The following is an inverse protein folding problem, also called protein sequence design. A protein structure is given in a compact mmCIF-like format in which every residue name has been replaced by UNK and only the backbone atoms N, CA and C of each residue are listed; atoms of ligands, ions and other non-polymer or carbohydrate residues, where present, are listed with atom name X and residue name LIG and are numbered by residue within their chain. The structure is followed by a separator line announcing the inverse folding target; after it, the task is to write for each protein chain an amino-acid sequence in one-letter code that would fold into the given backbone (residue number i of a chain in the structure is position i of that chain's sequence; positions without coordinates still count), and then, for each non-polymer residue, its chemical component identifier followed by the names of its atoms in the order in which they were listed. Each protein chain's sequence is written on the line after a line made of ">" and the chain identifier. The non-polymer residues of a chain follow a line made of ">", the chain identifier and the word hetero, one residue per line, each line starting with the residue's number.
data_IF_396692833269
#
_entry.id   IF_396692833269
#
_cell.length_a   1.000
_cell.length_b   1.000
_cell.length_c   1.000
_cell.angle_alpha   90.00
_cell.angle_beta   90.00
_cell.angle_gamma   90.00
#
_symmetry.space_group_name_H-M   'P 1'
#
loop_
_entity.id
_entity.type
_entity.pdbx_description
1 polymer ?
#
# COMPACT_ATOMS: atom_id res chain seq x y z
N UNK A 1 27.37 -53.83 -43.53
CA UNK A 1 27.23 -53.20 -45.52
C UNK A 1 26.05 -51.77 -45.34
N UNK A 2 26.98 -51.06 -46.22
CA UNK A 2 26.09 -49.74 -46.73
C UNK A 2 24.90 -49.24 -46.13
N UNK A 3 24.92 -47.72 -46.09
CA UNK A 3 25.94 -46.62 -46.83
C UNK A 3 25.30 -45.49 -46.17
N UNK A 4 26.42 -44.32 -46.07
CA UNK A 4 25.94 -42.84 -46.01
C UNK A 4 25.74 -42.26 -47.21
N UNK A 5 24.96 -41.57 -47.43
CA UNK A 5 24.89 -40.53 -48.57
C UNK A 5 23.93 -39.51 -48.56
N UNK A 6 24.39 -38.34 -47.99
CA UNK A 6 23.86 -36.84 -48.11
C UNK A 6 22.65 -36.68 -49.70
N UNK A 7 22.31 -35.62 -49.50
CA UNK A 7 21.89 -34.85 -50.71
C UNK A 7 20.65 -34.38 -51.53
N UNK A 8 20.37 -33.26 -50.98
CA UNK A 8 19.18 -32.11 -51.35
C UNK A 8 18.08 -31.68 -50.41
N UNK A 9 18.36 -30.42 -50.05
CA UNK A 9 17.43 -29.73 -49.57
C UNK A 9 16.58 -28.95 -51.01
N UNK A 10 14.86 -29.52 -51.06
CA UNK A 10 14.02 -28.91 -51.68
C UNK A 10 13.91 -28.08 -50.56
N UNK A 11 13.70 -26.54 -51.44
CA UNK A 11 13.02 -25.55 -50.75
C UNK A 11 11.08 -25.15 -49.97
N UNK A 12 10.45 -26.34 -50.67
CA UNK A 12 9.30 -26.34 -50.57
C UNK A 12 8.60 -26.34 -48.97
N UNK A 13 9.13 -26.93 -48.43
CA UNK A 13 9.02 -27.38 -46.24
C UNK A 13 8.57 -25.59 -46.01
N UNK A 14 9.64 -25.45 -46.47
CA UNK A 14 9.74 -23.53 -45.27
C UNK A 14 8.65 -22.41 -46.46
N UNK A 15 8.37 -22.34 -47.60
CA UNK A 15 7.47 -21.92 -48.23
C UNK A 15 5.96 -22.24 -47.79
N UNK A 16 5.70 -23.71 -47.31
CA UNK A 16 4.32 -23.75 -46.71
C UNK A 16 3.90 -23.80 -45.71
N UNK A 17 5.26 -23.54 -44.52
CA UNK A 17 5.35 -22.80 -43.22
C UNK A 17 5.48 -21.54 -43.52
N UNK A 18 5.74 -21.08 -43.73
CA UNK A 18 5.65 -19.44 -44.09
C UNK A 18 4.21 -19.00 -44.88
N UNK A 19 4.05 -19.46 -45.55
CA UNK A 19 2.04 -19.66 -45.89
C UNK A 19 1.15 -19.89 -44.86
N UNK A 20 1.24 -21.01 -44.01
CA UNK A 20 0.31 -21.47 -42.71
C UNK A 20 0.91 -20.45 -41.58
N UNK A 21 1.48 -19.75 -41.66
CA UNK A 21 2.03 -18.68 -40.38
C UNK A 21 1.38 -17.64 -41.26
N UNK A 22 1.54 -17.32 -41.97
CA UNK A 22 0.61 -15.79 -42.35
C UNK A 22 -1.21 -16.07 -42.24
N UNK A 23 -0.98 -17.54 -42.85
CA UNK A 23 -2.60 -17.88 -42.84
C UNK A 23 -2.97 -17.87 -41.26
N UNK A 24 -2.24 -18.17 -40.34
CA UNK A 24 -3.07 -17.98 -38.96
C UNK A 24 -2.42 -17.13 -38.32
N UNK A 25 -2.12 -15.71 -38.56
CA UNK A 25 -1.97 -14.24 -38.05
C UNK A 25 -3.26 -13.90 -38.85
N UNK A 26 -3.19 -13.83 -39.78
CA UNK A 26 -4.63 -13.38 -40.56
C UNK A 26 -5.68 -14.14 -39.98
N UNK A 27 -6.12 -15.74 -39.17
CA UNK A 27 -7.09 -15.82 -38.66
C UNK A 27 -6.86 -15.14 -36.99
N UNK A 28 -5.72 -15.02 -36.85
CA UNK A 28 -5.52 -14.24 -35.38
C UNK A 28 -5.89 -13.01 -35.05
N UNK A 29 -5.99 -12.17 -36.27
CA UNK A 29 -6.31 -10.43 -36.38
C UNK A 29 -7.93 -10.75 -36.84
N UNK A 30 -8.06 -11.53 -37.08
CA UNK A 30 -9.59 -11.14 -37.58
C UNK A 30 -10.91 -11.82 -36.34
N UNK A 31 -10.00 -13.09 -35.82
CA UNK A 31 -10.80 -13.54 -34.57
C UNK A 31 -10.10 -11.99 -33.47
N UNK A 32 -8.94 -11.41 -33.21
CA UNK A 32 -8.87 -10.47 -31.96
C UNK A 32 -9.64 -9.04 -32.36
N UNK A 33 -10.22 -9.12 -34.13
CA UNK A 33 -10.63 -7.73 -34.38
C UNK A 33 -12.39 -7.21 -34.15
N UNK A 34 -12.85 -8.61 -33.65
CA UNK A 34 -14.51 -8.70 -33.77
C UNK A 34 -14.31 -7.99 -32.23
N UNK A 35 -14.47 -6.71 -32.11
CA UNK A 35 -15.08 -5.91 -31.21
C UNK A 35 -15.68 -6.40 -30.00
N UNK A 36 -14.87 -5.81 -28.59
CA UNK A 36 -15.36 -5.20 -27.31
C UNK A 36 -16.06 -4.23 -27.93
N UNK A 37 -17.11 -4.47 -27.26
CA UNK A 37 -18.45 -3.90 -27.36
C UNK A 37 -18.99 -2.90 -26.00
N UNK A 38 -17.77 -3.22 -24.74
CA UNK A 38 -17.94 -2.88 -23.82
C UNK A 38 -17.34 -1.11 -23.43
N UNK A 39 -16.99 -0.43 -24.38
CA UNK A 39 -16.01 0.99 -23.90
C UNK A 39 -16.89 2.15 -23.98
N UNK A 40 -17.90 1.74 -25.05
CA UNK A 40 -18.33 3.01 -25.43
C UNK A 40 -19.63 3.24 -24.35
N UNK A 41 -20.37 2.50 -23.74
CA UNK A 41 -21.24 2.96 -22.25
C UNK A 41 -20.43 3.97 -21.80
N UNK A 42 -19.27 3.94 -21.20
CA UNK A 42 -18.40 4.65 -20.29
C UNK A 42 -18.28 6.22 -20.54
N UNK A 43 -17.70 5.96 -22.22
CA UNK A 43 -17.06 6.89 -22.83
C UNK A 43 -18.55 8.10 -23.09
N UNK A 44 -19.58 7.34 -23.56
CA UNK A 44 -20.88 8.57 -23.49
C UNK A 44 -21.28 8.64 -22.19
N UNK A 45 -21.01 7.98 -21.37
CA UNK A 45 -21.57 8.60 -19.45
C UNK A 45 -20.51 9.99 -19.51
N UNK A 46 -19.79 9.69 -19.62
CA UNK A 46 -18.60 10.48 -19.26
C UNK A 46 -18.89 11.92 -20.41
N UNK A 47 -18.71 11.51 -21.56
CA UNK A 47 -19.58 12.97 -22.56
C UNK A 47 -20.29 13.27 -22.16
N UNK A 48 -21.44 12.99 -21.61
CA UNK A 48 -22.95 13.61 -20.85
C UNK A 48 -22.68 14.07 -19.86
N UNK A 49 -22.17 13.66 -19.14
CA UNK A 49 -21.48 14.38 -17.68
C UNK A 49 -20.74 15.78 -17.89
N UNK A 50 -20.00 15.71 -19.08
CA UNK A 50 -19.28 16.83 -19.46
C UNK A 50 -20.20 18.14 -19.69
N UNK A 51 -20.67 17.20 -20.97
CA UNK A 51 -22.15 18.18 -21.37
C UNK A 51 -23.08 19.29 -20.44
N UNK A 52 -23.67 17.83 -19.47
CA UNK A 52 -24.24 18.55 -18.20
C UNK A 52 -23.63 19.98 -17.72
N UNK A 53 -22.33 20.18 -17.60
CA UNK A 53 -21.60 20.95 -16.65
C UNK A 53 -20.98 22.31 -17.40
N UNK A 54 -21.93 22.31 -18.68
CA UNK A 54 -21.74 23.54 -19.71
C UNK A 54 -20.01 23.73 -20.18
N UNK A 55 -19.35 22.87 -20.40
CA UNK A 55 -18.02 22.47 -20.52
C UNK A 55 -17.79 22.10 -22.14
N UNK A 56 -18.28 22.87 -23.21
CA UNK A 56 -17.99 23.07 -24.54
C UNK A 56 -17.65 23.97 -25.08
N UNK A 57 -16.32 24.32 -25.34
CA UNK A 57 -16.05 24.99 -26.60
C UNK A 57 -15.43 24.39 -28.09
N UNK A 58 -15.46 24.63 -28.49
CA UNK A 58 -14.98 24.08 -29.88
C UNK A 58 -14.00 24.86 -30.33
N UNK A 59 -13.11 24.53 -30.52
CA UNK A 59 -12.12 25.84 -31.35
C UNK A 59 -10.69 25.39 -30.87
N UNK A 60 -10.09 25.21 -32.59
CA UNK A 60 -8.88 25.18 -32.76
C UNK A 60 -8.05 26.12 -32.80
N UNK A 61 -6.68 25.61 -32.37
CA UNK A 61 -5.78 26.69 -31.95
C UNK A 61 -3.95 26.35 -31.50
N UNK A 62 -3.12 26.46 -32.23
CA UNK A 62 -1.66 25.62 -31.40
C UNK A 62 -1.10 27.12 -30.84
N UNK A 63 -0.15 26.53 -30.32
CA UNK A 63 1.11 27.44 -29.41
C UNK A 63 1.42 27.84 -28.07
N UNK A 64 2.57 27.23 -28.17
CA UNK A 64 3.28 26.98 -26.79
C UNK A 64 3.54 28.67 -25.54
N UNK A 65 3.82 28.44 -24.58
CA UNK A 65 4.68 29.11 -23.51
C UNK A 65 4.22 28.51 -22.44
N UNK A 66 5.57 27.85 -21.45
CA UNK A 66 6.09 28.24 -20.27
C UNK A 66 5.32 29.63 -19.14
N UNK A 67 4.80 29.63 -18.53
CA UNK A 67 5.17 30.67 -17.05
C UNK A 67 5.08 29.82 -15.72
N UNK A 68 6.45 29.97 -14.88
CA UNK A 68 6.38 30.02 -13.95
C UNK A 68 5.43 30.45 -12.81
N UNK A 69 4.84 29.58 -11.73
CA UNK A 69 4.04 29.41 -10.62
C UNK A 69 5.35 29.80 -9.71
N UNK A 70 5.13 31.76 -9.83
CA UNK A 70 5.11 32.52 -8.48
C UNK A 70 5.32 34.16 -8.49
N UNK A 71 4.20 34.28 -8.93
CA UNK A 71 4.26 35.88 -9.15
C UNK A 71 2.94 36.57 -8.16
N UNK A 72 3.38 37.40 -7.10
CA UNK A 72 2.50 38.31 -6.33
C UNK A 72 1.98 39.51 -6.48
N UNK A 73 0.65 39.12 -7.17
CA UNK A 73 -0.17 40.15 -7.90
C UNK A 73 -1.26 40.09 -8.15
N UNK A 74 -1.92 40.69 -7.49
CA UNK A 74 -3.68 41.16 -7.25
C UNK A 74 -4.66 39.72 -7.54
N UNK A 75 -6.11 39.59 -6.53
CA UNK A 75 -7.02 39.27 -6.18
C UNK A 75 -7.69 39.76 -7.53
N UNK A 76 -8.28 39.43 -8.54
CA UNK A 76 -9.26 39.39 -9.43
C UNK A 76 -8.64 38.76 -11.28
N UNK A 77 -8.56 37.55 -11.29
CA UNK A 77 -8.92 36.76 -12.66
C UNK A 77 -8.00 35.39 -12.18
N UNK A 78 -8.18 34.60 -11.57
CA UNK A 78 -8.01 33.20 -11.95
C UNK A 78 -8.29 32.71 -12.78
N UNK A 79 -7.33 32.42 -13.63
CA UNK A 79 -7.95 31.49 -14.98
C UNK A 79 -7.66 29.79 -14.53
N UNK A 80 -8.90 29.37 -14.32
CA UNK A 80 -8.92 28.11 -14.10
C UNK A 80 -8.67 27.55 -15.21
N UNK A 81 -7.01 26.86 -15.06
CA UNK A 81 -6.80 25.75 -16.06
C UNK A 81 -7.28 24.88 -16.28
N UNK A 82 -8.07 24.03 -17.47
CA UNK A 82 -9.22 23.27 -17.33
C UNK A 82 -8.45 22.10 -17.59
N UNK A 83 -7.69 20.49 -17.26
CA UNK A 83 -6.98 19.67 -17.29
C UNK A 83 -7.88 18.35 -18.49
N UNK A 84 -7.24 18.00 -19.15
CA UNK A 84 -7.78 16.85 -20.28
C UNK A 84 -7.91 15.78 -19.70
N UNK A 85 -8.94 14.55 -19.55
CA UNK A 85 -8.83 13.60 -19.46
C UNK A 85 -7.15 12.46 -19.79
N UNK A 86 -6.90 11.91 -18.72
CA UNK A 86 -5.51 10.90 -19.07
C UNK A 86 -5.92 10.05 -20.14
N UNK A 87 -5.20 9.55 -21.58
CA UNK A 87 -4.87 9.12 -22.23
C UNK A 87 -4.97 7.18 -21.40
N UNK A 88 -5.87 6.70 -21.58
CA UNK A 88 -5.83 4.81 -21.23
C UNK A 88 -4.83 4.26 -20.91
N UNK A 89 -3.57 5.03 -21.92
CA UNK A 89 -1.96 4.50 -21.87
C UNK A 89 -1.33 4.63 -20.68
N UNK A 90 -2.21 5.57 -20.01
CA UNK A 90 -1.08 6.15 -18.55
C UNK A 90 -2.14 5.35 -17.44
N UNK A 91 -3.11 4.70 -18.00
CA UNK A 91 -3.87 3.66 -16.26
C UNK A 91 -3.10 3.41 -15.17
N UNK A 92 -1.88 2.68 -15.93
CA UNK A 92 -0.92 1.81 -14.98
C UNK A 92 -0.31 2.82 -14.29
N UNK A 93 0.61 4.07 -14.92
CA UNK A 93 1.14 5.14 -14.59
C UNK A 93 1.07 5.58 -13.32
N UNK A 94 2.31 5.66 -12.22
CA UNK A 94 2.06 6.20 -11.25
C UNK A 94 3.72 7.17 -10.96
N UNK A 95 3.31 8.13 -11.39
CA UNK A 95 4.58 9.13 -12.03
C UNK A 95 5.38 8.75 -11.27
N UNK A 96 5.83 8.57 -9.71
CA UNK A 96 6.60 8.61 -8.75
C UNK A 96 7.23 7.19 -8.22
N UNK A 97 6.78 6.35 -8.95
CA UNK A 97 6.75 4.88 -8.72
C UNK A 97 7.07 4.09 -10.06
N UNK A 98 7.26 4.64 -11.28
CA UNK A 98 7.74 4.23 -12.73
C UNK A 98 8.72 3.77 -12.42
N UNK A 99 8.89 2.46 -12.65
CA UNK A 99 10.04 2.03 -13.37
C UNK A 99 10.63 2.13 -14.23
N UNK A 100 9.97 3.08 -15.11
CA UNK A 100 10.90 3.18 -16.64
C UNK A 100 11.37 4.59 -16.51
N UNK A 101 11.04 5.31 -15.44
CA UNK A 101 11.93 6.36 -15.20
C UNK A 101 13.07 6.23 -14.25
N UNK A 102 13.25 5.23 -13.59
CA UNK A 102 14.48 4.74 -13.04
C UNK A 102 15.47 4.59 -14.07
N UNK A 103 15.25 3.51 -15.09
CA UNK A 103 16.21 3.52 -16.29
C UNK A 103 16.09 4.77 -17.30
N UNK A 104 15.19 5.54 -17.32
CA UNK A 104 15.53 6.62 -18.07
C UNK A 104 16.65 7.71 -17.59
N UNK A 105 16.34 7.93 -16.02
CA UNK A 105 17.19 8.69 -15.27
C UNK A 105 18.63 8.05 -14.64
N UNK A 106 18.83 6.82 -15.81
CA UNK A 106 20.38 5.98 -14.78
C UNK A 106 20.26 6.10 -13.37
N UNK A 107 18.72 5.69 -12.60
CA UNK A 107 19.18 5.74 -11.05
C UNK A 107 19.90 4.68 -10.70
N UNK A 108 21.00 4.61 -10.20
CA UNK A 108 22.05 3.76 -9.29
C UNK A 108 21.15 3.41 -7.85
N UNK A 109 20.05 2.31 -7.87
CA UNK A 109 19.70 1.75 -6.71
C UNK A 109 19.88 0.69 -6.80
N UNK A 110 19.84 0.52 -5.04
CA UNK A 110 20.45 -1.21 -4.42
C UNK A 110 18.88 -1.59 -4.45
N UNK A 111 19.03 -2.73 -5.10
CA UNK A 111 17.55 -3.81 -5.56
C UNK A 111 17.40 -4.48 -4.16
N UNK A 112 18.28 -4.81 -3.44
CA UNK A 112 18.50 -5.81 -2.85
C UNK A 112 17.76 -4.98 -1.35
N UNK A 113 17.88 -4.11 -1.41
CA UNK A 113 16.86 -2.68 -0.45
C UNK A 113 15.58 -2.07 -0.66
N UNK A 114 15.47 -2.48 -1.88
CA UNK A 114 14.07 -2.47 -2.18
C UNK A 114 13.95 -0.81 -2.73
N UNK A 115 14.72 -0.32 -2.98
CA UNK A 115 14.88 1.07 -3.40
C UNK A 115 14.70 1.23 -4.56
N UNK A 116 14.32 0.81 -5.46
CA UNK A 116 13.02 0.74 -6.85
C UNK A 116 11.66 0.73 -6.66
N UNK A 117 11.04 0.36 -5.22
CA UNK A 117 9.86 0.60 -4.75
C UNK A 117 9.78 2.18 -4.08
N UNK A 118 11.03 2.89 -3.87
CA UNK A 118 10.92 3.47 -3.13
C UNK A 118 10.40 5.02 -4.20
N UNK A 119 9.88 6.05 -3.80
CA UNK A 119 9.53 7.35 -4.31
C UNK A 119 10.77 7.88 -5.27
N UNK A 120 10.68 7.72 -6.80
CA UNK A 120 11.68 8.62 -7.13
C UNK A 120 10.14 8.92 -8.60
N UNK A 121 10.14 10.84 -8.37
CA UNK A 121 8.96 11.75 -8.84
C UNK A 121 10.02 12.21 -10.38
N UNK A 122 9.42 12.20 -11.63
CA UNK A 122 9.60 12.95 -12.76
C UNK A 122 10.34 14.45 -12.29
N UNK A 123 10.85 15.03 -13.08
CA UNK A 123 10.90 16.39 -13.18
C UNK A 123 9.77 17.32 -13.72
N UNK A 124 9.85 18.31 -13.12
CA UNK A 124 8.61 18.97 -13.63
C UNK A 124 7.82 18.62 -15.05
N UNK A 125 8.66 19.10 -15.96
CA UNK A 125 8.41 18.78 -17.35
C UNK A 125 7.92 17.40 -18.05
N UNK A 126 7.83 16.78 -17.22
CA UNK A 126 7.64 14.76 -17.19
C UNK A 126 6.53 14.41 -16.73
N UNK A 127 5.44 15.96 -16.05
CA UNK A 127 4.70 15.86 -15.04
C UNK A 127 3.38 15.41 -15.81
N UNK A 128 2.48 14.58 -15.20
CA UNK A 128 1.22 14.72 -16.14
C UNK A 128 0.20 15.28 -15.70
N UNK A 129 -0.82 16.38 -16.44
CA UNK A 129 -1.30 17.00 -15.27
C UNK A 129 -2.69 17.07 -16.34
N UNK A 130 -3.36 15.70 -15.95
CA UNK A 130 -5.21 14.60 -16.67
C UNK A 130 -5.84 14.53 -15.69
N UNK A 131 -7.01 14.77 -15.62
CA UNK A 131 -8.12 13.86 -14.92
C UNK A 131 -8.27 12.35 -15.55
N UNK A 132 -8.71 11.35 -14.01
CA UNK A 132 -8.88 10.57 -14.18
C UNK A 132 -10.44 10.03 -13.59
N UNK A 133 -10.71 9.08 -14.33
CA UNK A 133 -12.17 8.32 -14.07
C UNK A 133 -12.58 8.24 -12.46
N UNK A 134 -14.06 8.96 -12.37
CA UNK A 134 -14.56 8.89 -11.14
C UNK A 134 -15.16 7.86 -10.38
N UNK A 135 -14.84 7.74 -9.02
CA UNK A 135 -15.12 6.27 -8.62
C UNK A 135 -16.76 6.29 -7.82
N UNK A 136 -16.87 5.32 -7.70
CA UNK A 136 -18.09 4.89 -6.72
C UNK A 136 -18.48 5.67 -6.05
N UNK A 137 -19.24 6.91 -5.43
CA UNK A 137 -19.29 7.57 -3.89
C UNK A 137 -19.81 7.04 -3.01
N UNK A 138 -18.86 6.89 -2.14
CA UNK A 138 -19.01 6.51 -0.60
C UNK A 138 -19.80 6.62 0.33
N UNK A 139 -20.88 5.50 0.59
CA UNK A 139 -19.79 4.79 1.32
C UNK A 139 -20.44 3.23 0.64
N UNK A 140 -20.72 3.21 -0.70
CA UNK A 140 -20.89 2.24 -1.48
C UNK A 140 -20.05 1.72 -2.59
N UNK A 141 -18.50 2.58 -2.06
CA UNK A 141 -17.51 2.35 -2.80
C UNK A 141 -17.16 1.35 -1.88
N UNK A 142 -16.62 1.32 -0.44
CA UNK A 142 -16.59 0.19 0.16
C UNK A 142 -16.51 -1.28 -0.27
N UNK A 143 -17.77 -1.76 -1.02
CA UNK A 143 -17.94 -3.05 -0.88
C UNK A 143 -17.74 -3.34 -2.60
N UNK A 144 -18.30 -2.54 -3.20
CA UNK A 144 -18.50 -2.26 -4.26
C UNK A 144 -17.90 -1.03 -5.71
N UNK A 145 -17.00 -1.53 -6.88
CA UNK A 145 -16.02 -0.59 -7.50
C UNK A 145 -16.67 -0.82 -8.74
N UNK A 146 -16.57 0.40 -9.55
CA UNK A 146 -16.50 -0.12 -11.12
C UNK A 146 -15.14 -1.06 -11.66
N UNK A 147 -15.52 -2.25 -12.47
CA UNK A 147 -14.59 -2.93 -12.79
C UNK A 147 -13.53 -2.37 -13.87
N UNK A 148 -13.89 -1.15 -14.95
CA UNK A 148 -13.42 -0.32 -15.63
C UNK A 148 -12.50 0.33 -14.96
N UNK A 149 -12.29 0.60 -13.82
CA UNK A 149 -11.14 1.22 -13.17
C UNK A 149 -10.03 0.62 -12.30
N UNK A 150 -10.25 -1.18 -12.79
CA UNK A 150 -9.36 -2.16 -12.03
C UNK A 150 -9.00 -2.69 -13.01
N UNK A 151 -7.88 -2.12 -13.49
CA UNK A 151 -6.23 -2.79 -14.67
C UNK A 151 -6.56 -4.35 -14.79
N UNK A 152 -6.85 -4.90 -13.28
CA UNK A 152 -6.01 -6.34 -13.47
C UNK A 152 -6.86 -7.36 -12.52
N UNK A 153 -8.18 -7.83 -13.85
CA UNK A 153 -9.82 -8.44 -12.98
C UNK A 153 -9.26 -10.18 -12.99
N UNK A 154 -8.05 -10.42 -13.35
CA UNK A 154 -7.77 -11.93 -13.08
C UNK A 154 -7.20 -12.49 -11.28
N UNK A 155 -6.94 -11.06 -11.12
CA UNK A 155 -6.47 -11.59 -9.66
C UNK A 155 -7.88 -11.95 -8.70
N UNK A 156 -9.10 -11.53 -9.39
CA UNK A 156 -10.71 -12.33 -9.00
C UNK A 156 -10.58 -13.90 -8.92
N UNK A 157 -10.12 -13.93 -9.72
CA UNK A 157 -9.59 -15.60 -10.11
C UNK A 157 -9.08 -16.45 -9.16
N UNK A 158 -7.33 -15.65 -9.58
CA UNK A 158 -6.53 -16.25 -8.54
C UNK A 158 -6.59 -16.46 -7.35
N UNK A 159 -7.45 -15.20 -6.72
CA UNK A 159 -7.69 -15.40 -5.25
C UNK A 159 -9.09 -15.39 -4.65
N UNK A 160 -9.93 -16.13 -5.61
CA UNK A 160 -11.50 -16.38 -5.22
C UNK A 160 -11.19 -17.33 -4.21
N UNK A 161 -10.93 -18.41 -3.84
CA UNK A 161 -10.30 -19.06 -2.68
C UNK A 161 -10.22 -18.17 -0.90
N UNK A 162 -9.94 -16.97 -1.15
CA UNK A 162 -9.75 -16.13 -0.28
C UNK A 162 -10.66 -15.06 -0.03
N UNK A 163 -11.89 -15.60 -0.75
CA UNK A 163 -13.38 -13.83 -0.63
C UNK A 163 -12.21 -12.66 -0.58
N UNK A 164 -11.95 -12.76 -1.54
CA UNK A 164 -10.74 -10.86 -1.68
C UNK A 164 -11.81 -10.48 -2.83
N UNK A 165 -12.30 -10.54 -3.56
CA UNK A 165 -13.21 -9.86 -5.01
C UNK A 165 -14.07 -10.90 -5.36
N UNK A 166 -15.18 -10.42 -5.74
CA UNK A 166 -16.13 -11.32 -6.30
C UNK A 166 -16.25 -10.66 -7.54
N UNK A 167 -16.44 -10.82 -9.22
CA UNK A 167 -16.90 -10.46 -10.25
C UNK A 167 -18.39 -10.50 -10.83
N UNK A 168 -19.21 -9.30 -10.34
CA UNK A 168 -20.11 -8.81 -10.34
C UNK A 168 -20.37 -8.46 -11.79
N UNK A 169 -20.16 -8.66 -13.45
CA UNK A 169 -20.19 -7.91 -14.42
C UNK A 169 -19.51 -6.97 -14.45
N UNK A 170 -19.96 -5.49 -14.84
CA UNK A 170 -19.74 -4.23 -14.76
C UNK A 170 -18.95 -3.81 -13.07
N UNK A 171 -19.09 -4.37 -12.32
CA UNK A 171 -18.53 -4.20 -11.14
C UNK A 171 -18.11 -5.41 -10.26
N UNK A 172 -16.97 -4.97 -9.05
CA UNK A 172 -16.39 -5.89 -8.38
C UNK A 172 -17.05 -5.65 -7.06
N UNK A 173 -17.11 -6.64 -6.52
CA UNK A 173 -17.67 -6.92 -5.17
C UNK A 173 -16.61 -7.34 -3.91
N UNK A 174 -16.38 -6.64 -2.92
CA UNK A 174 -15.61 -7.21 -1.80
C UNK A 174 -16.03 -7.49 -0.66
N UNK A 175 -16.28 -8.90 -0.73
CA UNK A 175 -17.28 -9.36 1.08
C UNK A 175 -16.25 -9.18 2.06
N UNK A 176 -14.76 -9.01 2.19
CA UNK A 176 -13.98 -9.00 3.34
C UNK A 176 -13.19 -9.87 3.65
N UNK A 177 -13.02 -10.80 2.50
CA UNK A 177 -11.63 -12.08 2.97
C UNK A 177 -10.61 -11.29 3.01
N UNK A 178 -9.92 -12.49 3.35
CA UNK A 178 -7.92 -12.75 3.71
C UNK A 178 -7.26 -13.72 4.01
N UNK A 179 -6.48 -13.64 3.65
CA UNK A 179 -5.27 -14.80 3.69
C UNK A 179 -6.05 -15.55 5.37
N UNK A 180 -5.72 -14.63 6.12
CA UNK A 180 -6.36 -15.10 7.99
C UNK A 180 -7.16 -14.74 8.04
N UNK A 181 -8.15 -14.26 7.20
CA UNK A 181 -9.46 -13.83 7.51
C UNK A 181 -10.33 -14.29 6.31
N UNK A 182 -10.22 -15.41 6.47
CA UNK A 182 -11.06 -16.42 5.26
C UNK A 182 -12.97 -16.19 5.38
N UNK A 183 -13.14 -16.11 6.46
CA UNK A 183 -14.85 -15.58 7.17
C UNK A 183 -15.08 -14.60 7.74
N UNK A 184 -14.07 -13.87 7.46
CA UNK A 184 -14.34 -11.95 7.11
C UNK A 184 -13.50 -11.35 7.93
N UNK A 185 -13.20 -10.02 8.00
CA UNK A 185 -12.21 -9.16 8.34
C UNK A 185 -13.07 -8.57 9.94
N UNK A 186 -14.50 -8.33 9.69
CA UNK A 186 -15.29 -8.88 10.94
C UNK A 186 -15.07 -9.13 12.19
N UNK A 187 -14.85 -10.80 11.47
CA UNK A 187 -14.70 -11.69 13.00
C UNK A 187 -13.16 -11.57 13.44
N UNK A 188 -12.35 -11.27 12.41
CA UNK A 188 -11.07 -11.05 12.37
C UNK A 188 -10.65 -10.00 13.32
N UNK A 189 -10.78 -8.75 13.36
CA UNK A 189 -11.24 -7.58 14.02
C UNK A 189 -11.45 -7.90 15.70
N UNK A 190 -12.73 -8.29 15.31
CA UNK A 190 -13.26 -8.71 16.66
C UNK A 190 -12.36 -10.02 17.61
N UNK A 191 -11.43 -10.89 16.79
CA UNK A 191 -10.85 -12.15 17.19
C UNK A 191 -9.43 -11.10 17.82
N UNK A 192 -9.13 -10.29 17.28
CA UNK A 192 -8.15 -9.46 17.79
C UNK A 192 -8.31 -8.69 19.05
N UNK A 193 -9.57 -7.90 19.14
CA UNK A 193 -10.06 -7.10 20.16
C UNK A 193 -10.15 -8.24 21.46
N UNK A 194 -10.90 -9.22 21.29
CA UNK A 194 -11.06 -10.45 22.18
C UNK A 194 -9.50 -11.04 22.78
N UNK A 195 -8.70 -10.82 21.97
CA UNK A 195 -7.17 -11.24 22.61
C UNK A 195 -6.50 -10.23 23.04
N UNK A 196 -6.60 -8.94 23.24
CA UNK A 196 -6.47 -7.82 23.98
C UNK A 196 -7.29 -7.44 24.99
N UNK A 197 -8.44 -8.62 25.31
CA UNK A 197 -9.16 -8.28 26.01
C UNK A 197 -10.35 -7.02 26.08
N UNK A 198 -10.47 -6.40 25.35
CA UNK A 198 -11.37 -5.10 24.33
C UNK A 198 -12.89 -5.55 25.11
N UNK A 199 -13.43 -4.54 25.89
CA UNK A 199 -14.57 -4.87 26.07
C UNK A 199 -15.60 -4.81 24.92
N UNK A 200 -16.46 -5.45 25.11
CA UNK A 200 -17.21 -6.62 24.22
C UNK A 200 -17.02 -6.83 22.56
N UNK A 201 -15.72 -7.45 22.66
CA UNK A 201 -14.70 -7.35 21.33
C UNK A 201 -14.68 -6.43 20.09
N UNK A 202 -14.77 -4.85 20.82
CA UNK A 202 -14.68 -3.69 19.89
C UNK A 202 -13.09 -3.56 20.03
N UNK A 203 -12.74 -3.12 18.83
CA UNK A 203 -11.03 -2.67 18.55
C UNK A 203 -11.16 -1.23 19.16
N UNK A 204 -12.01 -0.13 18.91
CA UNK A 204 -12.12 0.92 19.24
C UNK A 204 -11.42 1.23 21.13
N UNK A 205 -12.24 -0.05 21.89
CA UNK A 205 -12.02 0.08 23.31
C UNK A 205 -12.42 1.65 23.53
N UNK A 206 -13.36 1.77 23.91
CA UNK A 206 -13.96 3.18 24.32
C UNK A 206 -13.07 4.51 23.23
N UNK A 207 -12.72 4.43 22.24
CA UNK A 207 -11.49 5.63 21.76
C UNK A 207 -10.04 5.17 22.19
N UNK A 208 -9.76 4.29 22.86
CA UNK A 208 -7.98 4.11 23.43
C UNK A 208 -7.72 3.81 21.71
N UNK A 209 -8.29 2.90 20.98
CA UNK A 209 -7.51 2.48 19.36
C UNK A 209 -8.28 3.25 18.19
N UNK A 210 -7.60 4.33 17.79
CA UNK A 210 -8.48 4.98 16.60
C UNK A 210 -7.51 4.96 15.28
N UNK A 211 -6.37 5.12 15.17
CA UNK A 211 -5.35 4.60 14.13
C UNK A 211 -4.60 3.70 14.37
N UNK A 212 -4.52 2.65 12.95
CA UNK A 212 -3.75 1.92 12.79
C UNK A 212 -2.71 1.99 11.46
N UNK A 213 -1.45 1.29 11.46
CA UNK A 213 -0.84 1.12 10.67
C UNK A 213 -1.16 -0.24 9.89
N UNK A 214 -1.57 -0.52 8.27
CA UNK A 214 -2.10 -1.88 8.23
C UNK A 214 -1.11 -1.89 6.90
N UNK A 215 0.20 -2.94 7.19
CA UNK A 215 1.12 -3.01 6.57
C UNK A 215 0.88 -4.31 5.48
N UNK A 216 1.25 -4.39 4.06
CA UNK A 216 0.76 -5.46 3.44
C UNK A 216 -0.72 -5.73 3.28
N UNK A 217 -1.63 -4.72 2.94
CA UNK A 217 -2.65 -4.61 3.50
C UNK A 217 -3.94 -5.26 2.59
N UNK A 218 -2.61 -5.63 0.81
CA UNK A 218 -3.76 -6.38 0.04
C UNK A 218 -5.05 -4.97 -0.53
N UNK A 219 -5.86 -5.83 -0.47
CA UNK A 219 -6.91 -4.61 -0.97
C UNK A 219 -7.65 -3.98 0.22
N UNK A 220 -6.91 -4.14 1.21
CA UNK A 220 -7.71 -2.96 2.72
C UNK A 220 -8.73 -3.52 3.14
N UNK A 221 -9.30 -5.06 3.00
CA UNK A 221 -9.73 -5.43 3.78
C UNK A 221 -10.30 -5.14 5.03
N UNK A 222 -8.81 -4.95 5.70
CA UNK A 222 -8.78 -5.41 7.25
C UNK A 222 -9.46 -3.26 7.93
N UNK A 223 -8.56 -2.31 6.82
CA UNK A 223 -8.48 -1.05 7.16
C UNK A 223 -10.25 -0.41 6.89
N UNK A 224 -10.66 -0.68 6.28
CA UNK A 224 -11.90 -1.02 4.91
C UNK A 224 -13.09 -1.67 6.56
N UNK A 225 -12.72 -2.35 7.18
CA UNK A 225 -13.85 -2.84 8.11
C UNK A 225 -13.27 -2.54 8.99
N UNK A 226 -12.83 -1.96 9.63
CA UNK A 226 -12.11 -0.87 10.97
C UNK A 226 -12.85 0.33 10.72
N UNK A 227 -13.60 1.00 9.79
CA UNK A 227 -14.40 2.22 9.55
C UNK A 227 -15.28 1.83 10.36
N UNK A 228 -15.86 0.73 10.54
CA UNK A 228 -17.60 0.06 11.24
C UNK A 228 -17.53 0.83 12.41
N UNK A 229 -15.49 0.78 13.07
CA UNK A 229 -15.68 0.61 14.32
C UNK A 229 -14.71 1.88 14.84
N UNK A 230 -14.63 3.05 14.09
CA UNK A 230 -14.53 4.12 14.15
C UNK A 230 -13.27 4.28 14.58
N UNK A 231 -12.35 3.05 13.61
CA UNK A 231 -11.30 3.15 13.57
C UNK A 231 -10.25 3.59 12.17
N UNK A 232 -9.51 4.12 11.55
CA UNK A 232 -8.87 4.40 10.68
C UNK A 232 -7.72 3.84 10.55
N UNK A 233 -7.79 3.15 9.55
CA UNK A 233 -6.57 2.39 9.20
C UNK A 233 -5.52 3.02 8.10
N UNK A 234 -4.39 3.48 7.85
CA UNK A 234 -3.63 3.59 7.00
C UNK A 234 -3.01 2.49 5.95
N UNK A 235 -3.82 2.30 4.95
CA UNK A 235 -3.26 0.83 4.38
C UNK A 235 -1.66 1.12 3.69
N UNK A 236 -1.27 0.15 3.36
CA UNK A 236 0.39 -0.09 2.96
C UNK A 236 1.17 -0.83 2.12
N UNK A 237 0.86 -0.61 0.85
CA UNK A 237 1.63 -2.02 -0.23
C UNK A 237 2.85 -1.20 -1.38
N UNK A 238 3.38 -2.44 -1.33
CA UNK A 238 4.07 -1.46 -3.19
C UNK A 238 3.23 -2.05 -4.05
N UNK A 239 3.48 -1.16 -4.95
CA UNK A 239 3.23 -2.03 -6.25
C UNK A 239 4.51 -2.78 -6.94
N UNK A 240 4.19 -4.38 -6.02
CA UNK A 240 5.03 -5.02 -6.16
C UNK A 240 4.29 -6.04 -8.19
N UNK A 241 4.82 -7.13 -7.74
CA UNK A 241 4.55 -8.36 -8.77
C UNK A 241 3.02 -8.71 -8.40
N UNK A 242 2.13 -8.19 -7.68
CA UNK A 242 0.80 -8.67 -7.55
C UNK A 242 0.08 -6.91 -7.67
N UNK A 243 0.48 -6.41 -8.68
CA UNK A 243 0.19 -4.95 -9.49
C UNK A 243 -0.22 -3.87 -8.44
N UNK A 244 -0.77 -2.82 -9.05
CA UNK A 244 -1.29 -1.76 -7.46
C UNK A 244 -2.60 -1.98 -6.61
N UNK A 245 -2.57 -3.30 -5.74
CA UNK A 245 -3.32 -3.74 -4.83
C UNK A 245 -3.98 -2.41 -4.15
N UNK A 246 -3.18 -1.42 -3.69
CA UNK A 246 -3.56 0.10 -3.35
C UNK A 246 -4.70 0.52 -4.28
N UNK A 247 -4.80 0.52 -5.32
CA UNK A 247 -5.88 1.09 -6.58
C UNK A 247 -7.33 0.66 -6.24
N UNK A 248 -7.28 -0.54 -5.59
CA UNK A 248 -8.43 -1.29 -5.09
C UNK A 248 -8.92 -0.70 -4.16
N UNK A 249 -8.04 -0.31 -3.17
CA UNK A 249 -7.66 0.62 -1.66
C UNK A 249 -8.93 1.57 -2.23
N UNK A 250 -8.34 2.60 -2.69
CA UNK A 250 -8.63 4.06 -3.07
C UNK A 250 -9.51 3.93 -3.45
N UNK A 251 -10.07 2.85 -4.64
CA UNK A 251 -11.58 3.13 -5.29
C UNK A 251 -12.74 2.60 -4.86
N UNK A 252 -11.97 1.91 -3.30
CA UNK A 252 -13.09 2.04 -2.31
C UNK A 252 -13.31 2.73 -1.24
N UNK A 253 -12.87 3.39 -1.77
CA UNK A 253 -12.56 5.38 -0.55
C UNK A 253 -11.91 5.10 0.76
N UNK A 254 -10.66 3.54 0.63
CA UNK A 254 -10.54 3.13 2.11
C UNK A 254 -9.11 3.90 2.29
N UNK A 255 -8.12 4.66 3.20
CA UNK A 255 -7.37 5.46 2.91
C UNK A 255 -6.18 4.48 2.86
N UNK A 256 -5.25 4.68 1.57
CA UNK A 256 -4.34 3.49 1.87
C UNK A 256 -3.39 4.33 0.70
N UNK A 257 -2.52 3.68 1.19
CA UNK A 257 -0.95 4.62 -0.13
C UNK A 257 -0.41 3.59 -0.62
N UNK A 258 0.98 3.71 -1.71
CA UNK A 258 1.64 3.08 -1.96
C UNK A 258 2.91 3.41 -1.86
N UNK A 259 3.52 2.46 -1.08
CA UNK A 259 5.01 2.44 -0.30
C UNK A 259 5.53 1.20 0.27
N UNK A 260 6.49 1.24 0.51
CA UNK A 260 7.51 0.04 1.01
C UNK A 260 8.19 0.39 2.75
N UNK A 261 8.32 -0.38 3.13
CA UNK A 261 9.55 -0.30 4.59
C UNK A 261 10.82 -1.02 3.86
N UNK A 262 11.47 0.55 2.42
CA UNK A 262 12.74 0.06 2.21
C UNK A 262 13.61 0.47 3.10
N UNK A 263 14.58 1.71 2.26
CA UNK A 263 15.59 2.35 3.34
C UNK A 263 15.04 3.77 4.11
N UNK A 264 13.71 4.22 3.55
CA UNK A 264 13.68 5.43 4.02
C UNK A 264 12.36 5.64 5.47
N UNK A 265 12.09 6.41 5.92
CA UNK A 265 11.18 6.49 7.10
C UNK A 265 9.95 6.58 6.46
N UNK A 266 8.96 5.77 7.05
CA UNK A 266 8.12 5.93 6.35
C UNK A 266 7.00 7.52 6.88
N UNK A 267 6.10 7.89 5.99
CA UNK A 267 5.75 9.76 5.85
C UNK A 267 5.04 9.74 7.18
N UNK A 268 5.07 9.61 8.25
CA UNK A 268 4.43 9.84 9.79
C UNK A 268 5.55 10.21 10.70
N UNK A 269 4.86 11.19 11.50
CA UNK A 269 5.66 11.54 12.58
C UNK A 269 5.89 10.53 13.64
N UNK A 270 6.73 10.72 14.40
CA UNK A 270 6.93 9.16 15.71
C UNK A 270 5.30 9.30 16.64
N UNK A 271 5.19 7.93 16.80
CA UNK A 271 4.00 7.75 17.72
C UNK A 271 2.49 8.44 17.15
N UNK A 272 2.26 7.95 15.63
CA UNK A 272 1.14 8.39 15.07
C UNK A 272 0.14 7.52 15.39
N UNK A 273 0.59 5.65 15.51
CA UNK A 273 -0.51 4.98 15.44
C UNK A 273 -0.53 4.13 16.79
N UNK A 274 -1.68 3.59 17.29
CA UNK A 274 -2.11 2.67 18.55
C UNK A 274 -1.69 1.59 17.94
N UNK A 275 -1.88 0.78 16.88
CA UNK A 275 -1.86 -0.19 16.59
C UNK A 275 -1.41 -0.54 15.02
N UNK A 276 0.29 -1.44 15.13
CA UNK A 276 0.30 -1.80 13.85
C UNK A 276 -0.57 -3.31 13.35
N UNK A 277 -0.57 -3.36 11.91
CA UNK A 277 -1.33 -4.86 11.93
C UNK A 277 -0.23 -5.41 10.55
N UNK A 278 0.27 -6.48 10.84
CA UNK A 278 0.46 -7.45 9.19
C UNK A 278 0.30 -8.69 9.36
N UNK A 279 -0.82 -8.83 8.34
CA UNK A 279 -0.93 -10.30 8.04
C UNK A 279 -0.56 -11.07 6.76
N UNK A 280 0.03 -12.09 6.66
CA UNK A 280 1.26 -12.34 5.57
C UNK A 280 1.84 -11.17 4.75
N UNK A 281 2.20 -10.21 5.49
CA UNK A 281 3.16 -9.21 4.62
C UNK A 281 4.10 -9.15 3.78
N UNK A 282 5.09 -10.83 4.34
CA UNK A 282 5.57 -11.06 3.54
C UNK A 282 7.46 -10.22 3.82
N UNK A 283 7.22 -9.45 4.86
CA UNK A 283 8.56 -8.40 5.60
C UNK A 283 9.33 -9.43 6.30
N UNK A 284 10.96 -9.35 6.12
CA UNK A 284 11.90 -9.96 6.79
C UNK A 284 11.72 -8.60 7.67
N UNK A 285 11.50 -8.81 8.85
CA UNK A 285 11.55 -8.34 10.31
C UNK A 285 12.65 -7.96 10.87
N UNK A 286 13.60 -9.01 10.38
CA UNK A 286 14.78 -9.31 11.07
C UNK A 286 16.27 -8.58 10.05
N UNK A 287 15.76 -8.56 8.70
CA UNK A 287 17.12 -8.11 8.11
C UNK A 287 17.27 -6.74 9.04
N UNK A 288 18.62 -6.20 8.21
CA UNK A 288 19.11 -5.22 8.63
C UNK A 288 19.19 -4.39 10.00
N UNK A 289 19.43 -5.55 10.96
CA UNK A 289 19.64 -5.53 12.70
C UNK A 289 18.43 -5.24 12.98
N UNK A 290 17.05 -5.67 12.41
CA UNK A 290 15.69 -5.43 13.36
C UNK A 290 15.24 -3.97 12.40
N UNK A 291 15.84 -3.12 11.51
CA UNK A 291 15.81 -1.98 11.51
C UNK A 291 13.81 -1.42 10.75
N UNK A 292 13.18 -2.44 10.25
CA UNK A 292 11.68 -2.21 9.45
C UNK A 292 11.15 -2.66 11.33
N UNK A 293 11.78 -3.03 12.28
CA UNK A 293 10.57 -3.54 13.20
C UNK A 293 10.79 -2.21 14.03
N UNK A 294 12.37 -1.47 13.62
CA UNK A 294 12.29 -0.34 15.04
C UNK A 294 11.93 0.80 13.95
N UNK A 295 11.51 0.97 12.96
CA UNK A 295 10.74 1.76 12.41
C UNK A 295 9.16 1.51 12.27
N UNK A 296 8.74 0.47 13.26
CA UNK A 296 7.12 -0.02 13.29
C UNK A 296 7.10 0.51 14.81
N UNK A 297 8.51 0.37 15.57
CA UNK A 297 8.86 1.00 17.23
C UNK A 297 8.29 2.78 17.27
N UNK A 298 9.05 3.10 15.75
CA UNK A 298 8.89 4.86 15.88
C UNK A 298 7.58 5.54 16.08
N UNK A 299 6.76 4.75 15.41
CA UNK A 299 5.36 4.84 14.49
C UNK A 299 4.50 4.18 15.78
N UNK A 300 4.88 3.62 16.83
CA UNK A 300 4.16 3.07 17.41
C UNK A 300 3.85 4.21 18.72
N UNK A 301 2.50 4.58 19.18
CA UNK A 301 2.57 5.19 20.78
C UNK A 301 2.74 4.65 21.90
N UNK A 302 3.67 4.62 22.90
CA UNK A 302 3.64 3.97 24.08
C UNK A 302 2.47 3.40 24.51
N UNK A 303 2.91 1.63 24.61
CA UNK A 303 1.53 0.71 24.94
C UNK A 303 0.68 0.90 23.64
N UNK A 304 1.02 1.14 22.41
CA UNK A 304 0.93 0.64 21.13
C UNK A 304 1.58 -1.09 21.12
N UNK A 305 0.37 -1.61 20.14
CA UNK A 305 0.33 -3.04 19.60
C UNK A 305 1.32 -3.23 17.91
N UNK A 306 1.51 -4.42 18.13
CA UNK A 306 1.45 -4.73 16.94
C UNK A 306 1.11 -5.86 16.67
N UNK A 307 -0.06 -6.51 16.40
CA UNK A 307 -0.16 -7.46 16.12
C UNK A 307 -0.08 -8.67 14.65
N UNK A 308 0.53 -9.27 14.50
CA UNK A 308 1.31 -9.76 13.28
C UNK A 308 0.46 -11.71 13.59
N UNK A 309 0.12 -11.51 12.56
CA UNK A 309 -0.67 -13.11 11.91
C UNK A 309 0.26 -13.68 10.47
N UNK A 310 1.18 -14.69 10.71
CA UNK A 310 2.08 -15.35 9.89
C UNK A 310 2.48 -16.39 10.36
N UNK A 311 3.20 -17.23 9.41
CA UNK A 311 3.74 -18.80 9.49
C UNK A 311 4.50 -19.30 10.89
N UNK A 312 4.92 -17.75 10.86
CA UNK A 312 6.44 -17.68 12.10
C UNK A 312 5.86 -17.45 13.48
N UNK A 313 4.71 -17.34 13.22
CA UNK A 313 4.01 -16.96 14.80
C UNK A 313 3.53 -18.44 15.26
N UNK A 314 3.14 -19.50 14.56
CA UNK A 314 2.31 -20.66 14.98
C UNK A 314 3.05 -22.00 14.61
N UNK A 315 3.49 -21.78 13.21
CA UNK A 315 3.67 -23.04 12.17
C UNK A 315 4.69 -23.77 13.61
N UNK A 316 5.60 -24.81 12.70
CA UNK A 316 5.90 -25.89 13.88
C UNK A 316 7.28 -26.15 13.08
N UNK A 317 7.72 -25.91 11.72
CA UNK A 317 8.64 -26.49 11.27
C UNK A 317 10.20 -25.70 11.63
N UNK A 318 11.06 -26.07 11.26
CA UNK A 318 12.36 -25.67 11.90
C UNK A 318 13.15 -24.22 11.45
N UNK A 319 12.59 -24.04 10.30
CA UNK A 319 12.80 -22.32 9.81
C UNK A 319 11.21 -21.17 10.67
N UNK A 320 10.65 -21.32 10.54
CA UNK A 320 9.46 -20.34 11.05
C UNK A 320 9.93 -20.76 12.68
N UNK A 321 9.94 -21.48 13.17
CA UNK A 321 10.63 -21.45 14.78
C UNK A 321 11.83 -20.71 15.08
N UNK A 322 12.91 -20.91 14.04
CA UNK A 322 14.22 -19.86 14.06
C UNK A 322 13.94 -18.71 13.93
N UNK A 323 12.83 -18.48 12.84
CA UNK A 323 12.23 -17.30 12.51
C UNK A 323 11.87 -16.20 14.16
N UNK A 324 10.74 -17.23 14.55
CA UNK A 324 10.06 -17.16 15.38
C UNK A 324 10.96 -16.51 16.78
N UNK A 325 12.33 -17.47 17.04
CA UNK A 325 12.97 -17.06 18.51
C UNK A 325 13.93 -15.60 18.11
N UNK A 326 14.53 -15.49 16.89
CA UNK A 326 14.64 -14.64 16.53
C UNK A 326 14.38 -13.29 16.63
N UNK A 327 12.91 -13.14 16.27
CA UNK A 327 12.08 -12.13 15.93
C UNK A 327 11.83 -11.98 17.79
N UNK A 328 11.15 -12.52 18.37
CA UNK A 328 11.09 -12.71 19.76
C UNK A 328 12.11 -12.19 20.58
N UNK A 329 13.19 -12.77 19.99
CA UNK A 329 14.53 -11.91 20.60
C UNK A 329 14.84 -10.55 20.73
N UNK A 330 14.53 -10.14 19.35
CA UNK A 330 14.44 -8.73 18.94
C UNK A 330 13.41 -8.10 19.61
N UNK A 331 12.08 -8.57 19.88
CA UNK A 331 11.13 -7.52 20.34
C UNK A 331 11.09 -7.34 22.14
N UNK A 332 11.93 -8.82 22.64
CA UNK A 332 12.18 -8.66 23.70
C UNK A 332 13.40 -7.54 24.42
N UNK A 333 14.71 -7.24 23.00
CA UNK A 333 16.06 -6.29 23.36
C UNK A 333 15.26 -5.02 23.73
N UNK A 334 13.92 -4.83 22.49
CA UNK A 334 13.48 -4.04 22.51
C UNK A 334 12.60 -3.31 23.69
N UNK A 335 12.35 -4.15 24.51
CA UNK A 335 11.41 -4.39 25.70
C UNK A 335 10.04 -4.71 25.54
N UNK A 336 9.70 -4.86 24.27
CA UNK A 336 8.53 -5.37 24.31
C UNK A 336 7.83 -6.67 24.75
N UNK A 337 6.70 -6.73 25.24
CA UNK A 337 6.21 -7.96 25.33
C UNK A 337 4.95 -8.41 24.62
N UNK A 338 4.79 -9.63 25.22
CA UNK A 338 3.62 -10.39 24.07
C UNK A 338 2.81 -9.86 25.20
N UNK A 339 1.63 -9.29 23.96
CA UNK A 339 0.44 -8.94 24.86
C UNK A 339 -0.50 -9.95 24.95
N UNK A 340 -0.70 -10.97 23.64
CA UNK A 340 -1.23 -12.60 23.59
C UNK A 340 -0.69 -13.21 22.59
N UNK A 341 -0.69 -14.45 22.66
CA UNK A 341 -0.75 -15.13 21.12
C UNK A 341 -1.57 -16.39 21.58
N UNK A 342 -2.23 -16.05 19.89
CA UNK A 342 -3.41 -17.30 19.97
C UNK A 342 -3.84 -17.63 18.73
N UNK A 343 -3.91 -18.83 18.46
CA UNK A 343 -3.77 -19.58 16.74
C UNK A 343 -2.96 -19.42 16.03
N UNK A 344 -3.07 -17.93 15.24
CA UNK A 344 -2.27 -17.93 14.19
C UNK A 344 -1.62 -16.23 14.22
N UNK A 345 -1.92 -15.92 15.25
CA UNK A 345 -1.69 -14.31 15.70
C UNK A 345 -0.98 -14.19 16.98
N UNK A 346 0.20 -13.36 16.81
CA UNK A 346 0.60 -12.84 18.15
C UNK A 346 0.55 -11.29 18.31
N UNK A 347 0.28 -10.92 19.51
CA UNK A 347 0.64 -9.36 19.93
C UNK A 347 1.15 -9.01 20.48
N UNK A 348 2.50 -7.89 20.10
CA UNK A 348 3.37 -7.56 20.89
C UNK A 348 2.67 -6.13 21.21
N UNK A 349 3.19 -5.52 22.60
CA UNK A 349 2.76 -4.63 23.40
C UNK A 349 4.16 -3.67 23.58
N UNK A 350 4.56 -2.30 23.35
CA UNK A 350 5.35 -1.37 23.27
C UNK A 350 5.52 -0.79 25.27
N UNK A 351 6.68 -0.44 25.51
CA UNK A 351 6.55 -0.11 27.25
C UNK A 351 6.06 1.14 27.06
N UNK A 352 5.01 1.57 27.91
CA UNK A 352 4.50 2.86 28.55
C UNK A 352 5.07 3.84 28.79
N UNK A 353 6.87 3.82 29.20
CA UNK A 353 7.73 4.34 29.10
C UNK A 353 9.29 4.15 29.15
N UNK A 354 10.15 4.88 29.46
CA UNK A 354 11.39 4.70 29.23
C UNK A 354 12.04 3.63 30.12
N UNK A 355 11.16 3.17 31.11
CA UNK A 355 12.11 2.45 32.33
C UNK A 355 13.41 1.52 31.72
N UNK A 356 12.44 0.87 31.01
CA UNK A 356 12.41 -0.38 30.69
C UNK A 356 14.19 -0.14 29.60
N UNK A 357 14.00 0.23 28.89
CA UNK A 357 15.54 1.44 28.24
C UNK A 357 16.91 1.89 28.85
N UNK A 358 16.28 2.53 29.83
CA UNK A 358 17.43 2.92 30.59
C UNK A 358 18.35 1.39 31.90
N UNK A 359 16.82 0.93 31.93
CA UNK A 359 17.95 -0.48 32.35
C UNK A 359 18.33 -1.83 31.74
N UNK A 360 18.62 -1.36 30.68
CA UNK A 360 19.12 -2.44 29.33
C UNK A 360 20.40 -2.39 29.65
N UNK A 361 21.53 -3.45 29.73
CA UNK A 361 22.77 -4.18 30.00
C UNK A 361 23.55 -2.83 28.78
N UNK A 362 24.87 -2.73 29.14
CA UNK A 362 25.31 -1.48 27.85
C UNK A 362 25.63 -2.84 26.88
N UNK A 363 25.59 -2.04 25.91
CA UNK A 363 26.48 -2.67 24.68
C UNK A 363 25.20 -3.85 23.42
N UNK A 364 23.94 -3.56 24.72
CA UNK A 364 22.27 -4.36 24.10
C UNK A 364 21.98 -3.71 22.84
N UNK A 365 22.20 -4.32 21.87
CA UNK A 365 21.39 -3.91 20.60
C UNK A 365 19.92 -4.26 20.13
N UNK A 366 19.24 -3.12 19.60
CA UNK A 366 19.91 -1.97 18.72
C UNK A 366 20.12 -1.04 20.27
N UNK A 367 21.07 -0.09 19.56
CA UNK A 367 20.88 1.38 20.57
C UNK A 367 20.26 1.48 20.67
N UNK A 368 19.98 2.91 21.77
CA UNK A 368 19.11 3.94 21.52
C UNK A 368 19.44 5.41 20.51
N UNK A 369 18.34 6.02 19.88
CA UNK A 369 19.08 6.39 18.78
C UNK A 369 19.69 7.96 19.72
N UNK A 370 20.28 8.45 18.54
CA UNK A 370 20.87 9.79 19.25
C UNK A 370 20.33 10.74 19.56
N UNK A 371 20.65 11.71 20.69
CA UNK A 371 19.92 12.71 20.79
C UNK A 371 19.97 14.21 20.10
N UNK A 372 20.85 13.95 18.95
CA UNK A 372 20.36 15.24 17.54
C UNK A 372 19.12 14.08 16.14
N UNK A 373 18.44 13.28 16.57
CA UNK A 373 17.93 12.84 15.62
C UNK A 373 16.28 12.80 16.33
N UNK A 374 15.93 13.89 15.42
CA UNK A 374 14.96 14.04 15.22
C UNK A 374 13.80 13.17 14.97
N UNK A 375 12.97 12.58 15.49
CA UNK A 375 11.74 10.73 15.53
C UNK A 375 10.74 11.38 14.70
N UNK A 376 10.25 12.61 14.74
CA UNK A 376 9.53 13.17 13.41
C UNK A 376 10.03 13.82 12.02
N UNK A 377 11.29 14.09 11.85
CA UNK A 377 11.92 14.44 10.62
C UNK A 377 11.35 12.82 9.61
N UNK A 378 10.68 12.78 8.61
CA UNK A 378 10.54 11.78 7.91
C UNK A 378 10.50 11.89 6.36
N UNK A 379 10.79 12.76 5.96
CA UNK A 379 10.86 13.00 4.24
C UNK A 379 12.23 13.12 3.76
N UNK A 380 12.46 11.84 3.33
CA UNK A 380 14.02 11.61 2.58
C UNK A 380 14.80 11.44 3.55
N UNK A 381 14.82 10.98 4.81
CA UNK A 381 15.24 10.48 6.12
C UNK A 381 15.29 9.22 6.07
N UNK A 382 16.48 8.31 5.55
CA UNK A 382 16.66 7.18 5.97
C UNK A 382 17.02 6.61 7.53
N UNK A 383 15.92 5.18 7.87
CA UNK A 383 15.85 4.74 9.12
C UNK A 383 16.98 4.56 9.51
N UNK A 384 17.20 4.08 10.70
CA UNK A 384 18.21 3.89 11.16
C UNK A 384 17.61 2.92 12.64
N UNK A 385 19.01 2.12 13.04
CA UNK A 385 18.63 0.64 13.44
C UNK A 385 19.02 1.12 14.85
N UNK A 386 18.37 1.63 15.47
CA UNK A 386 18.10 1.98 16.97
C UNK A 386 16.99 2.25 17.53
N UNK A 387 16.51 2.68 18.98
CA UNK A 387 14.90 2.73 19.10
C UNK A 387 15.30 4.13 20.07
N UNK A 388 14.20 4.73 19.51
CA UNK A 388 13.80 6.14 19.70
C UNK A 388 13.61 6.22 20.92
N UNK A 389 13.84 7.24 22.05
CA UNK A 389 13.27 7.05 23.62
C UNK A 389 12.45 8.35 23.99
N UNK A 390 11.38 8.56 24.22
CA UNK A 390 10.39 8.41 24.38
C UNK A 390 10.41 10.04 24.98
N UNK A 391 10.38 11.54 25.10
CA UNK A 391 10.69 13.03 25.41
C UNK A 391 10.25 12.41 27.30
N UNK A 392 11.47 13.18 28.01
CA UNK A 392 11.10 13.10 29.36
C UNK A 392 10.08 13.96 29.44
N UNK A 393 9.20 14.14 30.49
CA UNK A 393 8.05 15.20 30.69
C UNK A 393 8.80 15.89 31.50
N UNK A 394 9.78 17.17 30.91
CA UNK A 394 9.95 18.20 31.18
C UNK A 394 8.85 18.86 32.08
N UNK A 395 8.76 18.59 33.43
CA UNK A 395 7.72 19.33 34.38
C UNK A 395 8.19 20.71 33.98
N UNK A 396 8.39 21.79 33.57
CA UNK A 396 8.22 23.22 33.44
C UNK A 396 6.99 23.28 34.04
N UNK A 397 7.10 24.36 35.11
CA UNK A 397 5.97 24.53 35.80
C UNK A 397 5.26 25.89 35.25
N UNK A 398 4.18 25.21 34.29
CA UNK A 398 3.13 26.21 33.81
C UNK A 398 1.62 25.77 34.21
N UNK A 399 1.08 26.16 34.72
CA UNK A 399 -0.49 25.44 34.70
C UNK A 399 -0.55 24.02 34.17
N UNK A 400 -1.32 23.49 35.43
CA UNK A 400 -2.62 23.06 34.82
C UNK A 400 -3.01 22.34 33.47
N UNK A 401 -2.85 22.01 32.71
CA UNK A 401 -3.31 21.48 31.12
C UNK A 401 -4.09 20.29 31.36
N UNK A 402 -5.22 20.53 31.70
CA UNK A 402 -5.88 19.11 31.72
C UNK A 402 -5.93 18.37 30.85
N UNK A 403 -5.38 17.57 29.83
CA UNK A 403 -5.60 17.02 28.89
C UNK A 403 -6.79 15.75 29.29
N UNK A 404 -7.93 15.79 29.98
CA UNK A 404 -8.68 14.52 30.06
C UNK A 404 -9.97 14.98 29.97
N UNK A 405 -10.46 16.40 30.05
CA UNK A 405 -11.90 17.19 30.06
C UNK A 405 -12.53 18.02 28.69
N UNK A 406 -12.11 17.66 27.68
CA UNK A 406 -12.24 18.29 26.38
C UNK A 406 -13.41 17.70 25.53
N UNK A 407 -14.50 16.88 25.67
CA UNK A 407 -15.10 16.43 24.75
C UNK A 407 -16.24 15.98 25.86
N UNK A 408 -17.17 16.55 26.52
CA UNK A 408 -18.42 16.62 26.71
C UNK A 408 -19.06 18.20 26.58
N UNK A 409 -19.23 19.10 25.48
CA UNK A 409 -20.44 19.84 25.00
C UNK A 409 -21.12 19.76 23.64
#
# INVERSE_FOLDING_TARGET
>A
MRGRNDGGQSKKPVVLFCIMVVCLCLLFLYFSGSNGQAGSAALEYGTKFSRSLGWGSDGDGDDGSDESIFGTGDANDVKLKSFPVCDDRHSELIPCLDRNLIYQMRLKLDLNLMEHYERHCPPPERRFNCLIPLPIKWPKSRDIVWKANIPHTHLAKEKSDQNWMIDAGEKIKFPGGGTHFHHGADKYISSIANMLNFKDNIINNEGMLRTVLDVGCGVASFGGYLLSSNVIAMSLAPNDVHQNQIQFALERGIPAYLGVLGTKRLPYPSRSFELAHCSRCRIDWLQRDGILMLELDRLLRPGGYFAYSSPEAYAQDEEDRRIWKEMSSLAERMCWKIAEKKNQTVIWVKPLNNDCYRSRPRGTNPPLCKSGDDPDSVWGVTMEACITPYPEQKCTGMGEVDWLLGLLD
#
